data_IF_549737441681
#
_entry.id   IF_549737441681
#
_cell.length_a   1.000
_cell.length_b   1.000
_cell.length_c   1.000
_cell.angle_alpha   90.00
_cell.angle_beta   90.00
_cell.angle_gamma   90.00
#
_symmetry.space_group_name_H-M   'P 1'
#
loop_
_entity.id
_entity.type
_entity.pdbx_description
1 polymer ?
#
# COMPACT_ATOMS: atom_id res chain seq x y z
N UNK A 1 -5.87 12.05 -7.33
CA UNK A 1 -5.63 11.44 -5.95
C UNK A 1 -6.39 10.25 -5.19
N UNK A 2 -6.79 9.83 -5.05
CA UNK A 2 -7.61 8.64 -4.23
C UNK A 2 -8.29 9.43 -3.00
N UNK A 3 -9.72 9.01 -3.33
CA UNK A 3 -10.62 9.12 -2.35
C UNK A 3 -10.25 8.65 -1.13
N UNK A 4 -10.93 9.27 -0.11
CA UNK A 4 -10.17 8.33 1.16
C UNK A 4 -11.68 7.34 1.54
N UNK A 5 -11.12 6.11 1.59
CA UNK A 5 -12.14 4.98 2.48
C UNK A 5 -11.43 4.17 3.46
N UNK A 6 -12.07 3.61 4.26
CA UNK A 6 -11.65 2.61 5.12
C UNK A 6 -11.23 1.67 4.26
N UNK A 7 -11.87 0.70 3.34
CA UNK A 7 -11.38 -0.18 2.50
C UNK A 7 -9.97 0.09 1.98
N UNK A 8 -9.79 1.63 1.67
CA UNK A 8 -8.55 1.62 0.91
C UNK A 8 -7.30 2.01 1.89
N UNK A 9 -7.52 2.74 2.61
CA UNK A 9 -6.63 2.49 3.98
C UNK A 9 -6.48 0.61 4.65
N UNK A 10 -7.13 0.27 5.14
CA UNK A 10 -6.93 -1.15 5.20
C UNK A 10 -6.31 -2.03 4.37
N UNK A 11 -6.40 -1.57 2.94
CA UNK A 11 -5.55 -2.67 2.09
C UNK A 11 -3.88 -1.50 2.08
N UNK A 12 -4.20 -0.66 1.96
CA UNK A 12 -2.47 -0.01 2.64
C UNK A 12 -1.89 -0.57 3.37
N UNK A 13 -2.53 -0.86 4.69
CA UNK A 13 -2.07 -0.95 6.23
C UNK A 13 -1.66 -2.77 5.66
N UNK A 14 -2.11 -3.15 4.99
CA UNK A 14 -1.67 -4.47 4.69
C UNK A 14 -0.87 -4.63 3.65
N UNK A 15 -0.85 -3.68 2.83
CA UNK A 15 0.38 -3.95 2.12
C UNK A 15 2.01 -3.14 2.72
N UNK A 16 1.61 -2.39 3.85
CA UNK A 16 2.74 -2.25 4.71
C UNK A 16 3.21 -3.36 5.58
N UNK A 17 2.53 -4.05 5.81
CA UNK A 17 2.80 -5.31 6.67
C UNK A 17 3.18 -6.28 5.49
N UNK A 18 2.70 -6.50 4.30
CA UNK A 18 3.50 -7.55 3.61
C UNK A 18 4.66 -6.50 3.26
N UNK A 19 5.35 -5.60 2.73
CA UNK A 19 6.81 -4.71 2.70
C UNK A 19 7.62 -5.18 3.75
N UNK A 20 7.06 -5.12 5.11
CA UNK A 20 8.08 -4.58 6.06
C UNK A 20 8.50 -6.41 6.23
N UNK A 21 7.40 -7.28 6.31
CA UNK A 21 7.98 -8.57 5.60
C UNK A 21 8.08 -9.46 5.06
N UNK A 22 8.38 -8.68 3.43
CA UNK A 22 9.16 -9.54 2.13
C UNK A 22 10.64 -9.11 2.02
N UNK A 23 11.51 -10.35 2.01
CA UNK A 23 12.56 -10.16 1.65
C UNK A 23 12.76 -10.08 0.24
N UNK A 24 11.64 -9.79 -0.47
CA UNK A 24 12.17 -10.11 -1.63
C UNK A 24 11.31 -8.87 -2.73
N UNK A 25 11.67 -7.87 -1.99
CA UNK A 25 11.17 -6.37 -2.73
C UNK A 25 12.61 -5.83 -4.07
N UNK A 26 12.10 -5.60 -4.87
CA UNK A 26 13.01 -5.45 -6.19
C UNK A 26 12.39 -4.16 -7.06
N UNK A 27 12.94 -2.93 -6.98
CA UNK A 27 12.19 -2.09 -7.90
C UNK A 27 12.94 -2.54 -9.69
N UNK A 28 12.07 -2.24 -10.33
CA UNK A 28 11.68 -3.05 -11.82
C UNK A 28 11.45 -4.57 -11.91
N UNK A 29 11.36 -5.61 -10.76
CA UNK A 29 10.22 -6.41 -10.95
C UNK A 29 8.55 -6.01 -10.54
N UNK A 30 7.98 -5.99 -12.12
CA UNK A 30 6.53 -5.44 -11.76
C UNK A 30 5.48 -5.83 -10.73
N UNK A 31 5.59 -7.18 -10.44
CA UNK A 31 5.00 -7.54 -9.21
C UNK A 31 5.87 -7.91 -7.65
N UNK A 32 7.12 -7.08 -7.59
CA UNK A 32 7.65 -6.90 -6.15
C UNK A 32 8.01 -5.56 -5.98
N UNK A 33 7.64 -4.58 -6.93
CA UNK A 33 7.91 -3.10 -6.64
C UNK A 33 6.68 -2.72 -5.85
N UNK A 34 7.10 -1.45 -5.91
CA UNK A 34 5.96 -0.32 -4.89
C UNK A 34 4.38 -0.73 -5.30
N UNK A 35 3.71 -1.00 -6.66
CA UNK A 35 2.55 -1.35 -6.97
C UNK A 35 2.02 -2.79 -6.99
N UNK A 36 4.07 -3.28 -7.46
CA UNK A 36 3.44 -4.84 -7.06
C UNK A 36 3.09 -5.36 -6.06
N UNK A 37 3.60 -4.89 -4.54
CA UNK A 37 2.79 -5.42 -3.79
C UNK A 37 1.68 -5.03 -2.98
N UNK A 38 0.91 -3.96 -3.39
CA UNK A 38 -0.15 -3.30 -3.76
C UNK A 38 -0.89 -4.30 -4.46
N UNK A 39 -0.66 -4.43 -5.51
CA UNK A 39 -1.30 -5.30 -6.37
C UNK A 39 -1.43 -7.19 -5.72
N UNK A 40 -0.64 -7.69 -5.25
CA UNK A 40 -0.65 -8.62 -4.54
C UNK A 40 -1.66 -8.53 -3.59
N UNK A 41 -1.65 -7.76 -2.56
CA UNK A 41 -2.77 -7.18 -1.64
C UNK A 41 -4.12 -7.16 -1.78
N UNK A 42 -4.67 -7.00 -2.93
CA UNK A 42 -5.51 -6.29 -3.25
C UNK A 42 -6.02 -7.34 -4.21
N UNK A 43 -5.43 -8.34 -4.97
CA UNK A 43 -5.92 -9.27 -6.00
C UNK A 43 -6.02 -10.84 -5.37
N UNK A 44 -4.57 -10.82 -4.38
CA UNK A 44 -4.01 -12.17 -4.11
C UNK A 44 -3.53 -13.23 -4.95
N UNK A 45 -3.19 -12.37 -6.30
CA UNK A 45 -2.09 -12.99 -7.22
C UNK A 45 -0.59 -13.07 -6.62
N UNK A 46 0.07 -13.92 -7.05
CA UNK A 46 1.83 -14.14 -6.72
C UNK A 46 1.98 -12.90 -7.62
N UNK A 47 3.72 -12.45 -7.33
CA UNK A 47 4.56 -11.25 -7.40
C UNK A 47 4.97 -12.20 -9.14
N UNK A 48 4.81 -13.63 -9.54
CA UNK A 48 5.32 -14.05 -10.56
C UNK A 48 4.60 -14.07 -11.87
N UNK A 49 2.67 -14.13 -11.36
CA UNK A 49 1.78 -13.91 -12.28
C UNK A 49 2.03 -12.60 -12.77
N UNK A 50 1.91 -11.56 -12.25
CA UNK A 50 1.90 -9.82 -11.87
C UNK A 50 2.83 -9.47 -12.63
N UNK A 51 3.99 -9.71 -12.88
CA UNK A 51 5.22 -9.49 -13.46
C UNK A 51 5.20 -10.13 -14.80
N UNK A 52 4.95 -11.65 -15.07
CA UNK A 52 4.32 -12.10 -15.89
C UNK A 52 3.28 -11.14 -17.31
N UNK A 53 2.07 -10.17 -16.40
CA UNK A 53 1.15 -9.99 -17.13
C UNK A 53 1.77 -8.54 -17.63
N UNK A 54 2.60 -7.98 -16.48
CA UNK A 54 3.10 -6.23 -16.97
C UNK A 54 3.87 -6.76 -17.89
N UNK A 55 4.55 -7.95 -18.24
CA UNK A 55 5.83 -7.97 -19.11
C UNK A 55 4.95 -7.85 -20.68
N UNK A 56 3.74 -7.93 -20.77
CA UNK A 56 3.12 -8.33 -22.02
C UNK A 56 2.97 -7.73 -23.04
N UNK A 57 3.10 -6.14 -21.97
CA UNK A 57 3.02 -4.71 -22.23
C UNK A 57 4.00 -3.74 -22.64
N UNK A 58 4.83 -4.56 -21.25
CA UNK A 58 6.08 -3.69 -21.12
C UNK A 58 6.49 -2.67 -20.54
N UNK A 59 7.24 -1.81 -20.37
CA UNK A 59 7.51 -0.54 -19.21
C UNK A 59 7.00 -0.97 -17.81
N UNK A 60 7.16 0.05 -16.86
CA UNK A 60 6.40 -0.22 -15.56
C UNK A 60 5.43 0.20 -15.08
N UNK A 61 4.63 0.24 -14.01
CA UNK A 61 3.51 0.45 -13.34
C UNK A 61 3.28 1.94 -14.24
N UNK A 62 3.50 3.47 -14.53
CA UNK A 62 4.03 4.34 -15.09
C UNK A 62 3.05 4.23 -16.86
N UNK A 63 3.62 3.51 -17.11
CA UNK A 63 3.00 2.73 -18.54
C UNK A 63 2.26 1.75 -18.44
N UNK A 64 2.05 1.60 -17.81
CA UNK A 64 1.06 -0.06 -17.81
C UNK A 64 -0.18 0.40 -17.03
N UNK A 65 -0.25 1.21 -16.07
CA UNK A 65 -1.04 2.25 -15.92
C UNK A 65 -1.79 3.82 -16.91
N UNK A 66 -0.92 4.16 -17.66
CA UNK A 66 -0.59 5.08 -18.70
C UNK A 66 -1.38 4.71 -19.59
N UNK A 67 -1.15 3.30 -20.27
CA UNK A 67 -1.83 2.68 -21.56
C UNK A 67 -3.18 1.81 -20.88
N UNK A 68 -3.75 1.88 -19.74
CA UNK A 68 -4.99 0.78 -19.43
C UNK A 68 -5.86 0.98 -20.29
N UNK A 69 -6.90 0.08 -20.78
CA UNK A 69 -7.95 0.20 -21.60
C UNK A 69 -8.60 -1.12 -21.39
N UNK A 70 -10.08 -1.08 -20.62
CA UNK A 70 -10.71 -2.21 -20.37
C UNK A 70 -10.85 -3.42 -21.21
N UNK A 71 -11.14 -3.03 -22.41
CA UNK A 71 -11.34 -3.73 -23.65
C UNK A 71 -10.28 -4.41 -24.25
N UNK A 72 -8.73 -4.48 -23.56
CA UNK A 72 -7.62 -4.40 -24.27
C UNK A 72 -7.27 -6.25 -24.25
N UNK A 73 -8.19 -6.93 -23.37
CA UNK A 73 -7.82 -8.60 -23.24
C UNK A 73 -6.39 -8.93 -22.37
N UNK A 74 -5.52 -7.46 -21.81
CA UNK A 74 -4.51 -7.73 -21.16
C UNK A 74 -4.52 -8.17 -19.63
N UNK A 75 -4.17 -9.32 -18.83
CA UNK A 75 -4.13 -9.54 -17.79
C UNK A 75 -4.05 -8.75 -16.56
N UNK A 76 -2.77 -7.61 -17.16
CA UNK A 76 -2.52 -6.24 -16.37
C UNK A 76 -3.35 -5.24 -16.15
N UNK A 77 -4.09 -5.27 -17.39
CA UNK A 77 -5.51 -4.49 -17.49
C UNK A 77 -6.50 -4.80 -16.05
N UNK A 78 -6.59 -5.67 -16.01
CA UNK A 78 -7.43 -6.56 -15.11
C UNK A 78 -7.07 -6.10 -13.90
N UNK A 79 -5.64 -6.35 -13.62
CA UNK A 79 -5.35 -5.99 -12.21
C UNK A 79 -5.17 -4.47 -11.82
N UNK A 80 -5.06 -3.76 -12.83
CA UNK A 80 -5.57 -2.14 -13.06
C UNK A 80 -6.89 -1.33 -12.49
N UNK A 81 -7.65 -2.86 -12.84
CA UNK A 81 -9.42 -2.21 -12.73
C UNK A 81 -9.50 -2.39 -11.26
N UNK A 82 -8.93 -3.70 -10.90
CA UNK A 82 -9.43 -3.98 -9.91
C UNK A 82 -8.56 -3.09 -8.70
N UNK A 83 -7.62 -2.39 -8.78
CA UNK A 83 -6.89 -1.07 -7.95
C UNK A 83 -7.75 0.03 -8.04
N UNK A 84 -8.36 0.58 -9.74
CA UNK A 84 -9.32 1.81 -10.13
C UNK A 84 -10.67 1.38 -8.79
N UNK A 85 -11.35 -0.13 -9.13
CA UNK A 85 -12.68 -0.37 -8.33
C UNK A 85 -12.03 -0.39 -6.20
N UNK A 86 -11.00 -0.23 -6.39
CA UNK A 86 -10.46 -0.25 -4.77
C UNK A 86 -10.57 1.54 -4.72
N UNK A 87 -10.47 2.42 -5.15
CA UNK A 87 -10.47 3.63 -4.97
C UNK A 87 -9.47 4.80 -5.55
N UNK A 88 -8.36 3.61 -6.23
CA UNK A 88 -7.00 4.79 -6.71
C UNK A 88 -7.82 5.38 -8.18
N UNK A 89 -7.30 6.27 -8.57
CA UNK A 89 -7.24 6.79 -10.20
C UNK A 89 -5.55 5.94 -10.88
N UNK A 90 -5.83 6.64 -12.22
CA UNK A 90 -4.32 6.05 -12.72
C UNK A 90 -3.30 6.99 -12.28
N UNK A 91 -3.41 8.17 -11.82
CA UNK A 91 -2.43 9.09 -11.32
C UNK A 91 -1.78 8.73 -9.98
N UNK A 92 -2.68 7.53 -9.02
CA UNK A 92 -2.44 7.46 -8.07
C UNK A 92 -1.14 6.16 -7.98
N UNK A 93 -1.19 5.34 -8.86
CA UNK A 93 -0.98 4.36 -9.68
C UNK A 93 0.24 4.90 -10.07
N UNK A 94 0.35 5.59 -11.01
CA UNK A 94 1.99 6.39 -10.98
C UNK A 94 2.90 7.06 -10.22
N UNK A 95 1.97 7.67 -9.32
CA UNK A 95 2.49 8.05 -7.86
C UNK A 95 3.10 7.12 -7.05
N UNK A 96 2.44 6.20 -6.87
CA UNK A 96 3.28 4.87 -6.06
C UNK A 96 4.08 4.30 -6.91
N UNK A 97 4.19 4.36 -8.17
CA UNK A 97 5.45 3.83 -8.33
C UNK A 97 6.56 4.19 -8.42
N UNK A 98 6.64 5.46 -8.69
CA UNK A 98 7.17 6.81 -8.22
C UNK A 98 7.72 7.69 -6.55
N UNK A 99 6.58 7.29 -5.60
CA UNK A 99 6.80 7.96 -4.85
C UNK A 99 6.88 9.70 -4.77
N UNK A 100 5.41 9.64 -5.64
CA UNK A 100 5.73 11.16 -6.15
C UNK A 100 4.64 11.90 -5.60
N UNK A 101 3.43 11.64 -5.12
CA UNK A 101 2.08 12.27 -4.68
C UNK A 101 2.62 13.60 -3.50
N UNK A 102 2.34 14.59 -4.33
CA UNK A 102 2.67 15.91 -3.97
C UNK A 102 1.59 16.27 -2.39
N UNK A 103 0.60 15.82 -2.01
CA UNK A 103 0.31 15.72 -0.99
C UNK A 103 0.95 14.72 0.18
N UNK A 104 0.83 13.39 -0.15
CA UNK A 104 1.56 12.77 0.58
C UNK A 104 3.01 13.55 1.15
N UNK A 105 3.36 13.66 0.17
CA UNK A 105 5.17 14.06 -0.02
C UNK A 105 5.21 15.18 1.03
N UNK A 106 4.03 16.00 0.88
CA UNK A 106 3.94 17.12 2.02
C UNK A 106 3.10 17.27 3.49
N UNK A 107 2.68 16.17 3.52
CA UNK A 107 2.40 15.39 5.23
C UNK A 107 3.83 14.86 5.76
N UNK A 108 4.80 14.42 5.10
CA UNK A 108 5.95 14.28 5.90
C UNK A 108 7.06 15.15 5.94
N UNK A 109 7.79 15.49 6.95
CA UNK A 109 8.78 16.19 7.57
C UNK A 109 9.70 17.08 6.12
N UNK A 110 9.86 18.23 6.07
CA UNK A 110 10.62 18.94 5.19
C UNK A 110 11.65 17.99 4.51
N UNK A 111 12.92 17.47 5.80
CA UNK A 111 14.22 16.69 5.20
C UNK A 111 13.61 15.52 4.92
N UNK A 112 12.01 14.96 5.19
CA UNK A 112 12.30 13.12 4.96
C UNK A 112 11.43 13.50 3.07
N UNK A 113 11.18 14.33 2.86
CA UNK A 113 10.16 14.35 1.35
C UNK A 113 10.91 13.68 0.35
N UNK A 114 12.80 13.62 -0.07
CA UNK A 114 13.70 12.98 -0.43
C UNK A 114 13.11 11.34 -0.82
N UNK A 115 12.48 11.35 -0.99
CA UNK A 115 11.84 9.19 -0.76
C UNK A 115 12.54 8.66 -2.24
N UNK A 116 13.22 7.24 -2.07
CA UNK A 116 13.94 6.95 -3.02
C UNK A 116 12.99 5.56 -3.26
N UNK A 117 12.63 5.90 -4.54
CA UNK A 117 11.49 4.33 -4.66
C UNK A 117 12.12 3.10 -4.99
N UNK A 118 13.53 3.29 -4.84
CA UNK A 118 14.18 1.56 -4.72
C UNK A 118 14.47 1.23 -3.68
N UNK A 119 14.01 1.73 -2.56
CA UNK A 119 14.38 1.48 -1.07
C UNK A 119 13.07 1.45 -0.20
N UNK A 120 13.21 -0.23 -0.54
CA UNK A 120 11.90 -0.56 0.79
C UNK A 120 11.57 0.57 1.73
N UNK A 121 12.28 0.39 2.93
CA UNK A 121 12.01 1.57 3.89
C UNK A 121 10.93 3.12 3.41
N UNK A 122 11.83 3.77 2.45
CA UNK A 122 10.96 4.71 2.20
C UNK A 122 9.37 4.33 1.00
N UNK A 123 9.13 3.64 0.53
CA UNK A 123 7.83 2.83 0.34
C UNK A 123 6.97 3.11 1.20
N UNK A 124 7.61 1.73 2.52
CA UNK A 124 7.09 1.69 3.27
C UNK A 124 6.48 3.35 4.33
N UNK A 125 7.35 3.91 4.21
CA UNK A 125 7.26 5.35 5.36
C UNK A 125 6.26 6.36 3.74
N UNK A 126 6.40 6.18 3.21
CA UNK A 126 5.23 6.70 1.93
C UNK A 126 3.59 5.79 2.19
N UNK A 127 3.55 4.86 2.16
CA UNK A 127 2.31 4.23 2.66
C UNK A 127 1.73 4.70 3.81
N UNK A 128 2.67 4.56 4.62
CA UNK A 128 2.21 5.25 6.40
C UNK A 128 1.63 6.41 6.15
N UNK A 129 2.84 7.90 5.60
CA UNK A 129 2.15 8.93 5.62
C UNK A 129 0.99 8.50 4.78
N UNK A 130 0.46 8.53 3.35
CA UNK A 130 -0.78 8.56 2.78
C UNK A 130 -1.79 7.70 3.49
N UNK A 131 -1.30 6.51 4.49
CA UNK A 131 -2.42 6.43 5.61
C UNK A 131 -3.10 7.00 6.61
N UNK A 132 -1.98 8.08 6.88
CA UNK A 132 -2.45 9.39 8.11
C UNK A 132 -2.84 10.07 7.29
N UNK A 133 -2.53 10.24 6.18
CA UNK A 133 -3.52 11.46 5.03
C UNK A 133 -4.48 11.39 5.08
N UNK A 134 -5.11 9.98 4.24
CA UNK A 134 -6.51 9.46 4.18
C UNK A 134 -7.51 9.07 5.21
N UNK A 135 -6.57 8.78 6.57
CA UNK A 135 -7.52 8.67 8.04
C UNK A 135 -8.15 10.15 8.44
N UNK A 136 -6.91 11.25 8.28
CA UNK A 136 -6.90 12.37 9.24
C UNK A 136 -8.28 13.05 8.08
N UNK A 137 -8.51 12.49 6.54
CA UNK A 137 -9.53 12.81 5.80
C UNK A 137 -11.19 12.34 5.73
N UNK A 138 -11.45 11.09 6.32
CA UNK A 138 -12.12 10.65 6.49
C UNK A 138 -12.81 11.22 8.35
N UNK A 139 -11.96 11.38 9.06
CA UNK A 139 -12.30 12.16 10.41
C UNK A 139 -12.99 13.28 10.39
N UNK A 140 -12.75 14.10 9.06
CA UNK A 140 -13.09 15.52 8.50
C UNK A 140 -11.75 16.75 9.40
N UNK A 141 -10.90 16.21 9.54
CA UNK A 141 -9.27 16.70 10.43
C UNK A 141 -8.62 17.27 9.13
N UNK A 142 -8.35 18.24 9.26
CA UNK A 142 -6.67 18.94 8.18
C UNK A 142 -5.98 17.97 8.19
N UNK A 143 -5.36 17.79 7.36
CA UNK A 143 -4.04 16.82 7.28
C UNK A 143 -2.88 17.58 8.39
N UNK A 144 -2.25 16.72 9.16
CA UNK A 144 -1.48 17.54 10.09
C UNK A 144 0.23 17.48 9.50
N UNK A 145 0.59 18.33 9.52
CA UNK A 145 1.90 18.69 8.09
C UNK A 145 2.89 18.26 9.59
N UNK A 146 3.96 17.55 8.91
CA UNK A 146 5.37 17.02 9.24
C UNK A 146 4.64 15.71 10.31
N UNK A 147 3.91 14.50 9.70
CA UNK A 147 3.92 13.52 10.74
C UNK A 147 4.95 12.69 10.29
N UNK A 148 5.37 12.12 11.74
CA UNK A 148 6.52 11.20 11.56
C UNK A 148 6.26 9.95 12.22
N UNK A 149 6.62 8.98 11.06
CA UNK A 149 6.60 7.38 11.90
C UNK A 149 6.23 7.31 12.88
N UNK A 150 5.92 7.03 13.68
CA UNK A 150 5.33 6.53 15.38
C UNK A 150 6.34 5.18 15.03
N UNK A 151 7.12 5.11 15.96
CA UNK A 151 8.28 4.19 16.19
C UNK A 151 6.94 3.56 16.76
N UNK A 152 6.88 2.09 16.09
CA UNK A 152 5.55 1.28 16.49
C UNK A 152 5.92 0.78 18.14
N UNK A 153 5.24 1.45 18.96
CA UNK A 153 5.73 0.82 20.62
C UNK A 153 5.27 -0.67 20.72
N UNK A 154 6.19 -1.17 21.16
CA UNK A 154 6.25 -2.58 21.41
C UNK A 154 3.85 -2.67 21.62
N UNK A 155 3.65 -3.51 20.85
CA UNK A 155 2.08 -4.21 21.31
C UNK A 155 2.29 -4.32 22.47
N UNK A 156 1.79 -3.77 23.27
CA UNK A 156 1.43 -4.34 25.02
C UNK A 156 0.87 -5.87 24.87
N UNK A 157 1.55 -6.20 25.99
CA UNK A 157 1.70 -8.02 25.97
C UNK A 157 0.86 -8.34 26.02
N UNK A 158 -0.23 -9.57 24.87
CA UNK A 158 -0.80 -10.02 25.32
C UNK A 158 -1.24 -10.80 26.60
N UNK A 159 -2.00 -10.51 26.94
CA UNK A 159 -2.50 -11.07 28.35
C UNK A 159 -3.08 -12.51 28.01
N UNK A 160 -1.87 -13.59 28.01
CA UNK A 160 -2.67 -14.80 28.58
C UNK A 160 -3.07 -14.85 29.15
N UNK A 161 -4.29 -15.64 29.24
CA UNK A 161 -5.27 -15.80 30.81
C UNK A 161 -4.65 -17.39 30.16
N UNK A 162 -4.00 -17.75 31.07
CA UNK A 162 -3.82 -19.52 32.23
C UNK A 162 -4.65 -19.67 32.75
N UNK A 163 -5.26 -20.11 32.71
CA UNK A 163 -6.88 -20.76 33.80
C UNK A 163 -8.35 -20.67 33.65
N UNK A 164 -8.96 -21.03 32.96
CA UNK A 164 -10.85 -21.22 33.35
C UNK A 164 -10.79 -20.74 34.79
N UNK A 165 -11.40 -20.23 35.25
CA UNK A 165 -11.67 -20.57 36.66
C UNK A 165 -12.71 -21.59 37.51
N UNK A 166 -12.25 -22.19 38.59
CA UNK A 166 -13.05 -23.80 38.93
C UNK A 166 -14.38 -23.74 39.06
N UNK A 167 -14.93 -22.71 38.64
CA UNK A 167 -16.66 -22.40 38.81
C UNK A 167 -17.38 -22.63 37.69
N UNK A 168 -17.35 -23.55 36.83
CA UNK A 168 -17.58 -23.99 36.00
C UNK A 168 -17.42 -25.34 35.81
N UNK A 169 -17.33 -25.90 36.95
CA UNK A 169 -17.78 -27.34 37.60
C UNK A 169 -18.84 -27.94 38.52
N UNK A 170 -19.42 -27.36 38.68
CA UNK A 170 -20.58 -28.06 39.56
C UNK A 170 -22.12 -27.23 38.61
N UNK A 171 -22.74 -28.41 38.32
CA UNK A 171 -23.70 -28.94 38.28
C UNK A 171 -24.29 -29.96 37.29
#
# INVERSE_FOLDING_TARGET
MAIASERLIDVLRQTVVALKDSDQYQWGHSGACNCGHLAQVLTGYDKAQIHYWAMQKGGDWTDNAGEYCDSSGYEIDRVIEIMLQAGLQIEDIQDIENLSNPRVLRSLPPDQRQLQRHLKADVVKYFEAWIHLLQSELDGQSPQMDWVASRSEPQKEVVIYDSVPELVLKS
#
